data_IF_037764553474
#
_entry.id   IF_037764553474
#
_cell.length_a   1.000
_cell.length_b   1.000
_cell.length_c   1.000
_cell.angle_alpha   90.00
_cell.angle_beta   90.00
_cell.angle_gamma   90.00
#
_symmetry.space_group_name_H-M   'P 1'
#
loop_
_entity.id
_entity.type
_entity.pdbx_description
1 polymer ?
#
# COMPACT_ATOMS: atom_id res chain seq x y z
N UNK A 1 19.31 13.67 -1.77
CA UNK A 1 19.08 12.73 -1.68
C UNK A 1 18.34 11.85 -1.05
N UNK A 2 16.75 12.02 -1.34
CA UNK A 2 15.74 11.48 -0.34
C UNK A 2 15.97 10.33 0.04
N UNK A 3 16.61 10.14 1.08
CA UNK A 3 16.77 8.52 1.61
C UNK A 3 15.17 8.34 2.65
N UNK A 4 14.47 7.03 2.04
CA UNK A 4 12.94 6.93 2.53
C UNK A 4 13.23 6.05 4.03
N UNK A 5 12.57 6.61 4.75
CA UNK A 5 12.69 5.89 5.86
C UNK A 5 11.46 4.53 5.69
N UNK A 6 12.23 3.58 5.89
CA UNK A 6 11.35 1.97 6.25
C UNK A 6 9.95 2.42 6.98
N UNK A 7 9.52 3.04 7.99
CA UNK A 7 8.53 3.20 8.75
C UNK A 7 7.26 3.59 7.72
N UNK A 8 7.91 4.81 7.09
CA UNK A 8 7.01 5.48 5.91
C UNK A 8 6.11 4.70 5.32
N UNK A 9 7.72 3.95 4.38
CA UNK A 9 6.81 3.13 3.06
C UNK A 9 6.34 1.69 4.15
N UNK A 10 6.27 1.52 5.20
CA UNK A 10 5.25 0.10 5.92
C UNK A 10 4.18 0.74 6.11
N UNK A 11 4.28 1.85 7.02
CA UNK A 11 2.68 2.58 7.49
C UNK A 11 1.58 2.46 5.78
N UNK A 12 2.37 3.19 4.91
CA UNK A 12 1.85 3.54 3.63
C UNK A 12 1.21 2.09 3.36
N UNK A 13 1.90 0.75 3.28
CA UNK A 13 1.54 -0.56 2.82
C UNK A 13 0.08 -0.98 3.51
N UNK A 14 0.60 -0.92 4.90
CA UNK A 14 -0.72 -0.75 5.84
C UNK A 14 -1.95 -0.11 6.12
N UNK A 15 -2.08 1.01 5.49
CA UNK A 15 -2.95 2.14 5.01
C UNK A 15 -3.78 0.80 3.74
N UNK A 16 -3.22 0.52 3.09
CA UNK A 16 -3.77 -0.98 2.02
C UNK A 16 -4.42 -1.98 2.50
N UNK A 17 -3.11 -2.39 3.93
CA UNK A 17 -3.91 -4.00 4.52
C UNK A 17 -4.88 -4.01 5.43
N UNK A 18 -5.13 -2.62 5.84
CA UNK A 18 -6.30 -2.81 7.00
C UNK A 18 -7.74 -2.17 6.06
N UNK A 19 -8.31 -3.72 6.54
CA UNK A 19 -9.77 -3.42 6.17
C UNK A 19 -10.51 -2.71 7.22
N UNK A 20 -10.35 -2.56 8.23
CA UNK A 20 -11.13 -1.83 9.80
C UNK A 20 -10.56 -0.24 9.39
N UNK A 21 -9.77 0.09 9.10
CA UNK A 21 -9.10 1.60 8.74
C UNK A 21 -9.79 1.53 7.47
N UNK A 22 -9.91 1.13 6.68
CA UNK A 22 -10.60 1.58 5.43
C UNK A 22 -12.43 1.99 5.50
N UNK A 23 -12.81 0.98 5.78
CA UNK A 23 -14.29 0.88 6.68
C UNK A 23 -14.54 2.47 7.06
N UNK A 24 -13.34 3.11 8.42
CA UNK A 24 -13.43 3.60 9.17
C UNK A 24 -13.80 4.93 9.00
N UNK A 25 -12.35 4.84 7.62
CA UNK A 25 -11.75 6.18 7.11
C UNK A 25 -12.26 6.60 5.86
N UNK A 26 -12.62 5.44 4.98
CA UNK A 26 -12.92 6.09 3.84
C UNK A 26 -14.60 5.81 3.53
N UNK A 27 -15.37 4.77 4.38
CA UNK A 27 -17.22 4.81 4.46
C UNK A 27 -17.39 5.88 5.31
N UNK A 28 -16.63 5.69 6.77
CA UNK A 28 -17.68 6.22 7.97
C UNK A 28 -17.21 7.64 8.09
N UNK A 29 -15.84 7.88 7.21
CA UNK A 29 -15.35 9.30 7.31
C UNK A 29 -14.73 9.74 9.17
N UNK A 30 -14.35 8.55 9.89
CA UNK A 30 -13.83 9.00 11.13
C UNK A 30 -12.57 8.25 10.93
N UNK A 31 -11.66 9.98 11.33
CA UNK A 31 -10.38 9.44 11.47
C UNK A 31 -9.38 11.00 10.45
N UNK A 32 -8.18 10.71 9.88
CA UNK A 32 -7.74 11.74 9.18
C UNK A 32 -8.35 11.87 8.28
N UNK A 33 -9.10 12.87 7.86
CA UNK A 33 -10.19 13.81 6.91
C UNK A 33 -9.23 13.68 5.73
N UNK A 34 -7.91 13.37 5.30
CA UNK A 34 -7.39 13.50 4.00
C UNK A 34 -7.25 12.04 3.42
N UNK A 35 -7.10 11.27 4.30
CA UNK A 35 -6.91 9.73 3.97
C UNK A 35 -7.94 8.76 3.00
N UNK A 36 -8.23 9.24 1.91
CA UNK A 36 -8.91 8.38 1.41
C UNK A 36 -8.41 7.43 0.52
N UNK A 37 -8.92 6.85 -0.44
CA UNK A 37 -8.24 5.69 -1.18
C UNK A 37 -7.05 6.28 -2.13
N UNK A 38 -7.57 7.36 -2.88
CA UNK A 38 -6.72 8.06 -3.81
C UNK A 38 -5.13 8.54 -3.06
N UNK A 39 -5.77 9.08 -1.70
CA UNK A 39 -4.47 9.76 -1.34
C UNK A 39 -3.89 8.48 -0.90
N UNK A 40 -4.31 7.47 -0.12
CA UNK A 40 -3.42 5.96 0.41
C UNK A 40 -2.40 5.67 -0.62
N UNK A 41 -2.86 5.45 -2.08
CA UNK A 41 -2.51 4.90 -3.10
C UNK A 41 -1.34 6.02 -3.43
N UNK A 42 -1.51 7.22 -3.42
CA UNK A 42 -0.59 8.04 -3.75
C UNK A 42 0.22 8.57 -2.88
N UNK A 43 -0.30 8.44 -1.53
CA UNK A 43 1.33 7.78 -0.31
C UNK A 43 1.97 6.82 -0.52
N UNK A 44 1.60 5.90 -1.10
CA UNK A 44 2.17 4.19 -1.07
C UNK A 44 3.18 4.56 -2.18
N UNK A 45 2.73 5.38 -3.88
CA UNK A 45 4.03 5.76 -4.66
C UNK A 45 5.07 6.77 -4.08
N UNK A 46 4.43 7.41 -3.61
CA UNK A 46 5.41 8.36 -3.09
C UNK A 46 6.85 7.72 -2.67
N UNK A 47 6.30 6.75 -1.81
CA UNK A 47 7.46 6.00 -1.14
C UNK A 47 8.16 4.68 -1.85
N UNK A 48 7.56 3.91 -2.70
CA UNK A 48 7.67 2.63 -3.34
C UNK A 48 8.07 3.27 -5.05
N UNK A 49 9.44 3.11 -5.30
CA UNK A 49 9.76 3.23 -6.61
C UNK A 49 8.84 2.77 -7.29
N UNK A 50 8.28 2.63 -8.92
CA UNK A 50 7.34 2.24 -9.86
C UNK A 50 8.83 1.34 -10.77
N UNK A 51 9.72 1.05 -10.81
CA UNK A 51 10.35 0.02 -11.67
C UNK A 51 10.97 -0.95 -10.33
N UNK A 52 11.58 -2.20 -10.33
CA UNK A 52 12.44 -2.92 -9.17
C UNK A 52 13.66 -2.51 -9.16
N UNK A 53 14.03 -1.96 -10.40
CA UNK A 53 15.67 -1.70 -10.24
C UNK A 53 16.21 -0.60 -9.61
N UNK A 54 15.12 0.39 -10.02
CA UNK A 54 14.96 1.81 -9.32
C UNK A 54 15.01 1.75 -8.07
N UNK A 55 13.83 0.48 -7.33
CA UNK A 55 13.74 0.03 -6.06
C UNK A 55 14.92 -0.53 -5.40
N UNK A 56 15.54 -1.19 -5.84
CA UNK A 56 16.69 -1.69 -5.43
C UNK A 56 17.81 -0.91 -5.04
N UNK A 57 18.50 0.17 -6.10
CA UNK A 57 19.00 1.77 -5.94
C UNK A 57 18.62 2.39 -4.54
N UNK A 58 17.26 2.74 -5.04
CA UNK A 58 16.83 3.68 -3.97
C UNK A 58 16.53 3.21 -2.57
N UNK A 59 16.06 2.10 -2.42
CA UNK A 59 15.56 1.25 -1.16
C UNK A 59 16.85 0.68 0.24
N UNK A 60 17.96 0.33 -0.91
CA UNK A 60 18.58 -0.57 -0.50
C UNK A 60 19.73 -0.41 0.72
N UNK A 61 19.61 1.05 1.36
CA UNK A 61 19.87 1.70 2.41
C UNK A 61 18.84 1.34 3.76
N UNK A 62 17.47 1.37 3.55
CA UNK A 62 16.65 0.23 4.32
C UNK A 62 15.91 -0.39 4.16
N UNK A 63 16.25 -1.58 3.22
CA UNK A 63 16.03 -2.54 3.31
C UNK A 63 16.85 -3.54 2.08
N UNK A 64 16.81 -4.99 2.48
CA UNK A 64 17.29 -5.87 1.94
C UNK A 64 17.30 -6.65 0.35
N UNK A 65 17.39 -7.02 -0.33
CA UNK A 65 17.24 -7.47 -1.36
C UNK A 65 15.79 -8.22 -1.78
N UNK A 66 16.01 -9.16 -0.47
CA UNK A 66 14.82 -10.07 -0.50
C UNK A 66 14.03 -9.15 0.30
N UNK A 67 13.58 -8.23 1.10
CA UNK A 67 12.64 -7.16 1.25
C UNK A 67 12.15 -6.36 0.68
N UNK A 68 13.02 -5.80 -0.49
CA UNK A 68 12.80 -5.22 -1.80
C UNK A 68 12.01 -6.19 -2.87
N UNK A 69 12.28 -7.41 -3.10
CA UNK A 69 11.24 -8.50 -3.47
C UNK A 69 10.29 -8.66 -3.27
N UNK A 70 9.78 -8.80 -1.89
CA UNK A 70 8.40 -9.04 -1.94
C UNK A 70 7.91 -7.65 -1.71
N UNK A 71 8.44 -6.48 -1.92
CA UNK A 71 7.56 -5.12 -1.43
C UNK A 71 7.27 -5.28 -2.62
N UNK A 72 8.06 -5.64 -4.11
CA UNK A 72 7.90 -5.38 -5.61
C UNK A 72 6.53 -5.92 -5.62
N UNK A 73 6.30 -7.40 -5.07
CA UNK A 73 5.84 -8.37 -5.58
C UNK A 73 4.29 -7.64 -5.79
N UNK A 74 3.93 -6.94 -4.08
CA UNK A 74 2.69 -7.22 -4.06
C UNK A 74 2.85 -5.49 -4.60
N UNK A 75 3.57 -4.61 -5.07
CA UNK A 75 4.05 -3.29 -6.10
C UNK A 75 3.29 -3.66 -7.64
N UNK A 76 3.61 -4.78 -8.06
CA UNK A 76 3.19 -5.53 -9.22
C UNK A 76 1.71 -5.46 -9.31
N UNK A 77 1.21 -6.37 -8.25
CA UNK A 77 -0.31 -7.11 -7.77
C UNK A 77 -0.95 -5.51 -7.72
N UNK A 78 -0.97 -4.67 -7.02
CA UNK A 78 -1.72 -3.11 -7.11
C UNK A 78 -1.75 -2.24 -8.77
N UNK A 79 -0.41 -2.51 -9.09
CA UNK A 79 -0.37 -1.87 -10.30
C UNK A 79 -1.16 -2.76 -11.15
N UNK A 80 -1.52 -4.35 -11.54
CA UNK A 80 -2.04 -5.11 -12.34
C UNK A 80 -4.02 -4.26 -11.95
N UNK A 81 -4.10 -4.50 -10.58
CA UNK A 81 -5.76 -3.42 -10.01
C UNK A 81 -6.02 -2.54 -10.42
N UNK A 82 -4.77 -1.47 -10.55
CA UNK A 82 -5.38 -0.17 -11.17
C UNK A 82 -5.33 0.23 -12.33
N UNK A 83 -4.32 -0.71 -13.14
CA UNK A 83 -4.49 -0.59 -14.56
C UNK A 83 -6.12 -1.20 -15.27
N UNK A 84 -6.07 -2.31 -14.65
CA UNK A 84 -7.26 -2.89 -14.68
C UNK A 84 -9.22 -2.40 -13.89
N UNK A 85 -8.74 -1.66 -12.85
CA UNK A 85 -10.17 -0.69 -12.56
C UNK A 85 -10.00 0.42 -12.45
N UNK A 86 -9.20 1.20 -12.65
CA UNK A 86 -9.01 2.60 -12.26
C UNK A 86 -8.24 3.20 -11.20
N UNK A 87 -8.41 4.73 -11.23
CA UNK A 87 -8.67 5.21 -9.71
C UNK A 87 -9.97 5.84 -9.11
N UNK A 88 -10.77 5.58 -10.56
CA UNK A 88 -12.51 6.18 -10.01
C UNK A 88 -13.13 5.47 -9.38
N UNK A 89 -12.98 4.46 -8.84
CA UNK A 89 -13.82 3.40 -7.74
C UNK A 89 -14.06 4.18 -7.00
N UNK A 90 -15.73 4.43 -6.58
CA UNK A 90 -16.23 4.23 -4.91
C UNK A 90 -15.76 3.54 -3.87
N UNK A 91 -15.24 4.22 -2.47
CA UNK A 91 -15.02 3.31 -1.76
C UNK A 91 -16.57 2.47 -0.87
N UNK A 92 -17.44 2.38 -1.74
CA UNK A 92 -18.66 0.93 -1.71
C UNK A 92 -18.06 0.25 -2.62
N UNK A 93 -17.72 0.23 -3.79
CA UNK A 93 -17.45 -0.61 -4.92
C UNK A 93 -15.64 -1.33 -4.76
N UNK A 94 -15.02 -0.46 -3.92
CA UNK A 94 -13.88 -0.77 -3.61
C UNK A 94 -13.95 -2.01 -2.81
N UNK A 95 -14.86 -1.90 -1.74
CA UNK A 95 -14.56 -2.66 -0.36
C UNK A 95 -15.79 -4.64 -0.63
N UNK A 96 -16.17 -4.33 -1.80
CA UNK A 96 -17.27 -5.32 -2.94
C UNK A 96 -16.46 -6.19 -3.54
N UNK A 97 -15.52 -5.35 -4.28
CA UNK A 97 -14.37 -5.81 -5.01
C UNK A 97 -13.41 -6.61 -4.96
N UNK A 98 -13.53 -8.12 -5.34
CA UNK A 98 -12.89 -9.34 -5.02
C UNK A 98 -11.31 -9.32 -5.46
N UNK A 99 -10.94 -8.59 -6.79
CA UNK A 99 -9.47 -8.00 -6.97
C UNK A 99 -8.80 -7.06 -5.47
N UNK A 100 -9.75 -6.32 -5.17
CA UNK A 100 -9.12 -5.09 -4.16
C UNK A 100 -8.79 -5.54 -2.61
N UNK A 101 -10.38 -6.93 -2.46
CA UNK A 101 -9.85 -7.84 -1.40
C UNK A 101 -8.85 -8.48 -1.66
N UNK A 102 -8.20 -8.89 -2.64
CA UNK A 102 -6.64 -9.69 -2.76
C UNK A 102 -5.60 -8.59 -3.05
N UNK A 103 -5.36 -7.52 -3.46
CA UNK A 103 -4.35 -6.51 -3.22
C UNK A 103 -4.13 -6.52 -1.68
N UNK A 104 -5.59 -6.01 -0.75
CA UNK A 104 -5.25 -6.34 0.67
C UNK A 104 -4.66 -7.57 1.63
N UNK A 105 -5.07 -8.67 0.80
CA UNK A 105 -4.63 -9.72 1.14
C UNK A 105 -2.77 -9.56 1.19
N UNK A 106 -2.46 -9.32 0.08
CA UNK A 106 -0.95 -9.37 -0.45
C UNK A 106 -0.52 -8.06 0.18
N UNK A 107 -1.20 -7.07 0.92
CA UNK A 107 -0.39 -6.21 1.67
C UNK A 107 -0.57 -6.22 3.01
N UNK A 108 -0.97 -6.89 3.20
CA UNK A 108 -1.33 -7.76 4.71
C UNK A 108 -0.28 -8.89 4.83
N UNK A 109 0.43 -9.29 3.50
CA UNK A 109 1.17 -10.56 3.67
C UNK A 109 3.02 -9.79 3.75
N UNK A 110 2.57 -8.57 3.11
CA UNK A 110 3.97 -7.44 2.92
C UNK A 110 4.06 -7.17 5.13
N UNK A 111 3.06 -6.84 5.36
CA UNK A 111 3.02 -6.08 6.78
C UNK A 111 3.38 -7.23 8.04
N UNK A 112 2.64 -8.68 7.74
CA UNK A 112 3.06 -9.52 8.49
C UNK A 112 4.65 -10.07 8.38
N UNK A 113 5.18 -10.04 6.95
CA UNK A 113 6.66 -10.45 6.96
C UNK A 113 7.45 -9.18 7.58
N UNK A 114 7.25 -8.63 7.51
CA UNK A 114 7.78 -7.25 8.06
C UNK A 114 7.52 -6.73 9.90
N UNK A 115 6.44 -6.96 10.20
CA UNK A 115 5.86 -7.53 11.81
C UNK A 115 5.08 -6.27 11.81
N UNK A 116 4.69 -5.14 11.01
CA UNK A 116 3.90 -3.99 11.11
C UNK A 116 2.72 -3.71 12.14
N UNK A 117 2.75 -3.56 13.04
CA UNK A 117 1.27 -3.21 13.61
C UNK A 117 0.07 -2.96 12.88
N UNK A 118 -1.12 -3.61 13.48
CA UNK A 118 -2.40 -3.28 12.72
C UNK A 118 -2.24 -1.80 13.15
N UNK A 119 -3.03 -1.11 12.44
CA UNK A 119 -3.93 0.41 12.42
C UNK A 119 -4.68 0.26 13.21
N UNK A 120 -5.31 0.58 14.94
CA UNK A 120 -5.95 0.91 15.71
C UNK A 120 -7.04 2.10 14.98
#
# INVERSE_FOLDING_TARGET
MWKMDKNDALENIQLLASQSFQERVWIQRIGPTVIDYNEAILMYYSSIPKVEIEALERLKTSFNEEEIRIIMKFHRILNDFIKKNGWDLTHKELMENQEWINVREEAKKVCDYFKVEPLK
#
